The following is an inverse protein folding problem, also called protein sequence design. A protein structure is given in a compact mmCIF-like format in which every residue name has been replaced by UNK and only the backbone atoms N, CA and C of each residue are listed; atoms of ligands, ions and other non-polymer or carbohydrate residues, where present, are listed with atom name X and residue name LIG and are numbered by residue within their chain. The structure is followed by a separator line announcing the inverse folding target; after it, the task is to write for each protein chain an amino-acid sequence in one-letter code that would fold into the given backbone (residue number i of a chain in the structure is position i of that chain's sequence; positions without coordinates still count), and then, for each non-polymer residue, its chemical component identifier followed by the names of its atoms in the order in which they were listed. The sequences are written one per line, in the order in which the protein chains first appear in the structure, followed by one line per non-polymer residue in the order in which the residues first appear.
data_IF_904299664711
#
_entry.id   IF_904299664711
#
_cell.length_a   1.000
_cell.length_b   1.000
_cell.length_c   1.000
_cell.angle_alpha   90.00
_cell.angle_beta   90.00
_cell.angle_gamma   90.00
#
_symmetry.space_group_name_H-M   'P 1'
#
loop_
_entity.id
_entity.type
_entity.pdbx_description
1 polymer ?
#
# COMPACT_ATOMS: atom_id res chain seq x y z
N UNK A 1 -5.95 -2.34 -17.44
CA UNK A 1 -5.60 -1.15 -17.13
C UNK A 1 -4.60 -0.64 -17.07
N UNK A 2 -4.20 0.90 -17.49
CA UNK A 2 -2.91 1.39 -17.64
C UNK A 2 -3.43 1.95 -16.29
N UNK A 3 -2.18 2.19 -14.99
CA UNK A 3 -1.94 3.02 -14.17
C UNK A 3 -0.61 3.31 -13.91
N UNK A 4 -0.88 4.72 -13.70
CA UNK A 4 0.55 5.61 -14.05
C UNK A 4 0.85 6.29 -12.66
N UNK A 5 1.75 5.95 -12.06
CA UNK A 5 2.12 6.18 -10.28
C UNK A 5 3.16 6.91 -10.25
N UNK A 6 3.52 8.14 -9.79
CA UNK A 6 3.83 9.12 -9.04
C UNK A 6 4.69 10.20 -9.99
N UNK A 7 5.86 11.02 -9.52
CA UNK A 7 6.95 11.77 -10.11
C UNK A 7 8.35 11.29 -9.88
N UNK A 8 8.74 10.65 -11.09
CA UNK A 8 8.63 10.51 -11.88
C UNK A 8 7.91 9.19 -12.38
N UNK A 9 6.69 9.48 -13.89
CA UNK A 9 5.93 8.61 -13.69
C UNK A 9 6.08 7.32 -14.36
N UNK A 10 6.24 6.31 -12.93
CA UNK A 10 5.89 4.83 -13.32
C UNK A 10 4.82 4.05 -14.04
N UNK A 11 4.94 3.55 -15.14
CA UNK A 11 3.71 2.67 -15.89
C UNK A 11 3.53 1.56 -15.81
N UNK A 12 2.21 1.09 -14.87
CA UNK A 12 1.24 -0.39 -14.18
C UNK A 12 0.57 -0.63 -15.51
N UNK A 13 0.87 -2.31 -15.93
CA UNK A 13 -0.38 -2.37 -17.00
C UNK A 13 -0.94 -3.78 -15.67
N UNK A 14 -2.46 -3.52 -15.60
CA UNK A 14 -2.89 -4.47 -14.70
C UNK A 14 -4.10 -4.92 -15.27
N UNK A 15 -4.71 -6.74 -14.66
CA UNK A 15 -5.85 -6.98 -15.19
C UNK A 15 -6.73 -6.30 -14.57
N UNK A 16 -7.23 -5.51 -15.50
CA UNK A 16 -8.93 -4.95 -15.09
C UNK A 16 -10.02 -5.57 -14.56
N UNK A 17 -10.30 -6.54 -14.68
CA UNK A 17 -11.47 -7.40 -13.79
C UNK A 17 -10.70 -7.88 -12.07
N UNK A 18 -9.65 -8.17 -12.02
CA UNK A 18 -8.52 -8.26 -10.80
C UNK A 18 -8.69 -7.27 -10.12
N UNK A 19 -7.81 -6.26 -10.56
CA UNK A 19 -8.24 -5.19 -9.52
C UNK A 19 -9.10 -3.92 -9.29
N UNK A 20 -10.50 -4.31 -10.07
CA UNK A 20 -11.63 -3.45 -9.92
C UNK A 20 -12.31 -4.47 -8.87
N UNK A 21 -12.24 -5.78 -8.64
CA UNK A 21 -12.96 -6.63 -7.93
C UNK A 21 -12.05 -6.76 -6.36
N UNK A 22 -10.78 -6.52 -6.35
CA UNK A 22 -10.28 -5.93 -5.30
C UNK A 22 -9.90 -4.35 -4.14
N UNK A 23 -10.43 -3.52 -5.63
CA UNK A 23 -10.52 -2.46 -5.00
C UNK A 23 -11.76 -1.52 -5.37
N UNK A 24 -12.55 -1.24 -4.60
CA UNK A 24 -13.77 -0.42 -4.73
C UNK A 24 -13.39 0.78 -5.24
N UNK A 25 -12.38 1.81 -5.05
CA UNK A 25 -11.85 3.13 -5.70
C UNK A 25 -11.51 2.56 -7.40
N UNK A 26 -11.61 1.86 -7.58
CA UNK A 26 -10.84 1.22 -9.05
C UNK A 26 -12.39 1.00 -9.82
N UNK A 27 -13.32 0.14 -8.44
CA UNK A 27 -14.63 -0.79 -9.26
C UNK A 27 -15.60 1.12 -9.37
N UNK A 28 -15.19 2.19 -8.38
CA UNK A 28 -15.91 3.26 -9.54
C UNK A 28 -15.21 4.48 -9.91
N UNK A 29 -14.17 4.23 -10.09
CA UNK A 29 -13.59 4.90 -11.19
C UNK A 29 -13.94 4.38 -12.74
N UNK A 30 -14.00 3.28 -12.75
CA UNK A 30 -14.43 1.92 -13.56
C UNK A 30 -15.97 2.80 -14.25
N UNK A 31 -16.58 3.44 -13.03
CA UNK A 31 -18.09 3.55 -13.93
C UNK A 31 -18.22 5.21 -13.93
N UNK A 32 -17.33 6.10 -13.41
CA UNK A 32 -16.75 7.70 -14.32
C UNK A 32 -16.75 7.56 -15.73
N UNK A 33 -14.87 6.68 -15.57
CA UNK A 33 -14.18 6.65 -16.79
C UNK A 33 -14.89 6.11 -18.24
N UNK A 34 -15.30 5.19 -17.57
CA UNK A 34 -16.08 4.61 -18.86
C UNK A 34 -17.20 4.79 -19.31
N UNK A 35 -18.05 5.75 -18.65
CA UNK A 35 -19.25 6.27 -19.26
C UNK A 35 -18.68 7.59 -20.14
N UNK A 36 -17.53 7.94 -19.87
CA UNK A 36 -16.73 9.15 -21.10
C UNK A 36 -15.88 8.74 -22.44
N UNK A 37 -15.94 7.20 -22.69
CA UNK A 37 -15.44 6.63 -23.58
C UNK A 37 -13.73 6.95 -23.80
N UNK A 38 -12.89 7.30 -22.49
CA UNK A 38 -11.89 7.91 -22.31
C UNK A 38 -11.51 6.65 -22.29
N UNK A 39 -9.83 6.90 -22.45
CA UNK A 39 -8.98 5.33 -22.61
C UNK A 39 -8.19 5.57 -21.45
N UNK A 40 -8.25 3.80 -20.47
CA UNK A 40 -8.36 2.74 -19.91
C UNK A 40 -7.32 3.28 -19.25
N UNK A 41 -7.02 4.46 -18.78
CA UNK A 41 -5.89 4.93 -17.84
C UNK A 41 -6.15 5.48 -16.53
N UNK A 42 -5.56 5.60 -15.27
CA UNK A 42 -5.50 6.05 -14.08
C UNK A 42 -4.24 6.52 -13.51
N UNK A 43 -4.48 8.10 -12.91
CA UNK A 43 -3.20 8.33 -12.67
C UNK A 43 -3.25 8.69 -11.15
N UNK A 44 -1.83 8.05 -10.17
CA UNK A 44 -1.92 8.30 -9.17
C UNK A 44 -0.58 9.27 -8.68
N UNK A 45 -0.66 10.50 -9.18
CA UNK A 45 0.39 11.20 -8.91
C UNK A 45 1.10 11.14 -7.62
N UNK A 46 0.18 11.40 -6.46
CA UNK A 46 1.20 11.45 -5.06
C UNK A 46 1.53 10.27 -4.37
N UNK A 47 1.59 9.24 -5.28
CA UNK A 47 1.71 7.55 -4.65
C UNK A 47 3.07 7.19 -5.53
N UNK A 48 3.70 6.61 -4.24
CA UNK A 48 5.11 6.33 -4.60
C UNK A 48 4.97 4.89 -5.64
N UNK A 49 5.74 4.63 -6.31
CA UNK A 49 6.14 3.50 -7.15
C UNK A 49 6.23 2.17 -6.43
N UNK A 50 6.92 2.10 -5.58
CA UNK A 50 7.41 1.26 -4.73
C UNK A 50 6.22 0.52 -3.76
N UNK A 51 5.69 1.59 -3.38
CA UNK A 51 3.86 1.20 -2.75
C UNK A 51 2.76 0.50 -3.43
N UNK A 52 2.89 0.92 -4.71
CA UNK A 52 1.80 0.45 -5.51
C UNK A 52 2.40 -1.18 -6.76
N UNK A 53 3.96 -1.39 -6.27
CA UNK A 53 4.65 -2.43 -6.55
C UNK A 53 4.03 -3.80 -5.50
N UNK A 54 4.12 -3.22 -4.17
CA UNK A 54 3.72 -4.26 -3.25
C UNK A 54 2.51 -4.38 -3.27
N UNK A 55 1.53 -3.42 -3.64
CA UNK A 55 -0.01 -3.56 -4.15
C UNK A 55 0.25 -4.86 -5.25
N UNK A 56 0.71 -4.44 -6.17
CA UNK A 56 1.14 -5.32 -7.34
C UNK A 56 1.00 -6.66 -7.07
N UNK A 57 2.30 -6.96 -6.58
CA UNK A 57 2.50 -8.43 -5.68
C UNK A 57 1.60 -8.96 -4.92
N UNK A 58 0.58 -7.96 -4.04
CA UNK A 58 -0.18 -8.71 -3.39
C UNK A 58 -1.57 -9.10 -4.23
N UNK A 59 -1.69 -7.66 -5.47
CA UNK A 59 -3.00 -8.09 -6.03
C UNK A 59 -2.79 -9.58 -7.05
N UNK A 60 -2.01 -10.25 -7.32
CA UNK A 60 -1.49 -11.37 -8.00
C UNK A 60 -1.51 -12.36 -6.89
N UNK A 61 -0.76 -12.23 -6.27
CA UNK A 61 -0.18 -13.66 -5.09
C UNK A 61 -0.79 -13.78 -4.02
N UNK A 62 -1.55 -12.82 -3.55
CA UNK A 62 -1.86 -12.63 -2.22
C UNK A 62 -1.32 -12.40 -1.04
N UNK A 63 0.05 -12.09 -1.22
CA UNK A 63 1.46 -12.50 -0.41
C UNK A 63 1.92 -10.63 -0.43
N UNK A 64 2.56 -10.47 0.38
CA UNK A 64 3.27 -8.93 0.87
C UNK A 64 4.41 -9.54 1.28
N UNK A 65 5.23 -9.11 0.11
CA UNK A 65 6.27 -9.95 -0.09
C UNK A 65 7.54 -8.72 0.63
N UNK A 66 7.75 -8.97 2.11
CA UNK A 66 8.95 -7.76 2.48
C UNK A 66 9.91 -8.00 2.04
N UNK A 67 10.34 -7.61 0.99
CA UNK A 67 11.61 -7.68 0.39
C UNK A 67 12.90 -6.54 1.53
N UNK A 68 13.83 -7.73 1.68
CA UNK A 68 15.59 -7.28 2.37
C UNK A 68 15.76 -6.04 0.47
N UNK A 69 14.76 -5.06 0.58
CA UNK A 69 15.13 -4.36 -0.54
C UNK A 69 16.17 -3.30 -0.36
N UNK A 70 17.69 -3.33 -0.88
CA UNK A 70 18.67 -2.74 -0.09
C UNK A 70 18.26 -2.39 1.31
N UNK A 71 19.76 -2.15 1.90
CA UNK A 71 19.48 -1.92 3.19
C UNK A 71 19.57 -0.59 3.78
N UNK A 72 18.24 -0.11 3.16
CA UNK A 72 17.88 1.08 3.55
C UNK A 72 16.62 0.90 3.99
N UNK A 73 15.64 0.63 4.74
CA UNK A 73 14.71 0.69 5.62
C UNK A 73 12.91 -0.14 4.65
N UNK A 74 13.44 -1.35 4.90
CA UNK A 74 11.85 -1.30 4.40
C UNK A 74 10.72 -1.58 4.65
N UNK A 75 10.65 -0.28 5.68
CA UNK A 75 9.26 -0.21 7.04
C UNK A 75 8.81 1.43 6.53
N UNK A 76 9.75 2.09 5.62
CA UNK A 76 8.39 3.42 5.43
C UNK A 76 7.84 2.56 3.98
N UNK A 77 7.98 1.49 3.31
CA UNK A 77 7.79 0.85 1.76
C UNK A 77 5.94 0.34 2.40
N UNK A 78 6.16 -0.45 3.92
CA UNK A 78 4.84 -0.62 4.48
C UNK A 78 3.65 0.25 5.14
N UNK A 79 4.63 1.44 5.33
CA UNK A 79 3.68 2.13 5.63
C UNK A 79 2.79 3.47 4.40
N UNK A 80 4.15 3.52 3.70
CA UNK A 80 3.51 3.74 2.53
C UNK A 80 2.37 2.72 1.36
N UNK A 81 2.43 1.67 1.87
CA UNK A 81 2.00 0.53 1.27
C UNK A 81 0.48 0.61 1.85
N UNK A 82 0.65 0.91 2.82
CA UNK A 82 -0.74 0.97 4.05
C UNK A 82 -1.56 2.39 3.66
N UNK A 83 -1.02 3.31 3.84
CA UNK A 83 -1.77 4.22 3.08
C UNK A 83 -2.07 4.55 1.71
N UNK A 84 -1.70 3.89 0.90
CA UNK A 84 -2.28 3.45 -0.53
C UNK A 84 -3.01 2.48 -0.38
N UNK A 85 -3.19 1.70 0.51
CA UNK A 85 -4.52 0.77 0.63
C UNK A 85 -5.89 1.21 0.84
N UNK A 86 -5.26 2.27 2.05
CA UNK A 86 -6.49 3.29 2.39
C UNK A 86 -6.79 4.07 1.49
N UNK A 87 -6.29 4.68 0.29
CA UNK A 87 -6.72 5.15 -0.86
C UNK A 87 -7.93 4.73 -1.62
N UNK A 88 -6.81 3.10 -2.01
CA UNK A 88 -7.71 2.17 -2.76
C UNK A 88 -8.90 1.86 -2.45
N UNK A 89 -9.04 1.63 -0.83
CA UNK A 89 -10.38 0.86 -0.23
C UNK A 89 -10.35 -0.71 -0.24
N UNK A 90 -8.91 -1.17 -0.38
CA UNK A 90 -9.10 -2.71 -0.79
C UNK A 90 -8.61 -3.15 0.78
N UNK A 91 -9.31 -3.27 1.57
CA UNK A 91 -9.29 -3.86 2.95
C UNK A 91 -8.35 -5.00 3.27
N UNK A 92 -8.69 -6.17 2.31
CA UNK A 92 -7.95 -7.01 2.54
C UNK A 92 -6.01 -6.64 1.91
N UNK A 93 -5.60 -5.93 1.43
CA UNK A 93 -4.57 -5.32 1.18
C UNK A 93 -4.14 -4.93 2.69
N UNK A 94 -4.77 -3.76 3.24
CA UNK A 94 -4.59 -2.92 4.36
C UNK A 94 -4.30 -3.96 5.30
N UNK A 95 -4.94 -5.21 5.46
CA UNK A 95 -5.20 -5.87 7.06
C UNK A 95 -4.01 -6.84 6.84
N UNK A 96 -3.42 -7.44 5.39
CA UNK A 96 -2.49 -7.94 5.06
C UNK A 96 -0.91 -7.49 4.98
N UNK A 97 -1.19 -6.26 4.54
CA UNK A 97 0.40 -4.62 5.28
C UNK A 97 0.32 -4.85 6.61
N UNK A 98 -1.03 -4.82 7.50
CA UNK A 98 -0.70 -4.42 9.20
C UNK A 98 -0.06 -5.85 9.86
N UNK A 99 -0.59 -7.08 9.03
CA UNK A 99 -0.10 -8.40 9.65
C UNK A 99 1.28 -8.73 9.17
N UNK A 100 2.03 -7.70 8.22
CA UNK A 100 3.55 -7.81 7.67
C UNK A 100 3.99 -7.24 8.80
N UNK A 101 3.64 -5.91 8.95
CA UNK A 101 4.08 -4.95 9.95
C UNK A 101 4.33 -5.55 11.40
N UNK A 102 3.05 -5.93 12.20
CA UNK A 102 2.99 -6.95 13.38
C UNK A 102 3.96 -7.64 13.39
N UNK A 103 4.40 -8.92 11.70
CA UNK A 103 5.19 -9.84 12.10
C UNK A 103 6.55 -9.39 12.38
N UNK A 104 6.97 -8.33 11.49
CA UNK A 104 8.27 -7.48 11.76
C UNK A 104 8.56 -6.98 12.87
N UNK A 105 7.74 -6.03 13.75
CA UNK A 105 7.88 -5.45 14.78
C UNK A 105 7.80 -5.90 16.21
N UNK A 106 6.43 -6.79 15.80
CA UNK A 106 6.41 -8.02 17.51
C UNK A 106 7.24 -9.42 17.42
N UNK A 107 7.73 -9.59 16.19
CA UNK A 107 8.56 -10.43 16.34
C UNK A 107 9.87 -10.61 17.74
N UNK A 108 9.76 -10.93 17.86
CA UNK A 108 11.12 -11.59 19.20
C UNK A 108 12.24 -12.04 18.44
N UNK A 109 13.51 -11.32 18.74
CA UNK A 109 14.31 -11.78 18.16
C UNK A 109 15.07 -11.45 19.32
N UNK A 110 15.72 -12.85 19.95
CA UNK A 110 16.66 -12.88 21.34
C UNK A 110 15.75 -12.36 22.44
N UNK A 111 14.25 -12.30 22.61
CA UNK A 111 13.55 -11.56 23.95
C UNK A 111 13.68 -10.52 23.85
N UNK A 112 13.70 -9.51 22.42
CA UNK A 112 13.43 -7.96 22.63
C UNK A 112 12.64 -7.64 21.61
N UNK A 113 11.35 -6.97 21.53
CA UNK A 113 10.27 -6.01 21.19
C UNK A 113 11.21 -5.22 20.30
N UNK A 114 11.16 -5.33 19.00
CA UNK A 114 11.59 -4.22 17.87
C UNK A 114 9.95 -3.08 18.05
N UNK A 115 10.33 -2.25 18.48
CA UNK A 115 9.51 -0.62 18.23
C UNK A 115 10.26 -0.12 17.25
N UNK A 116 9.28 0.52 16.42
CA UNK A 116 10.05 1.53 15.26
C UNK A 116 10.16 3.24 16.12
N UNK A 117 11.49 3.57 15.18
CA UNK A 117 11.75 4.55 15.91
C UNK A 117 11.23 5.74 16.30
N UNK A 118 11.79 6.52 16.62
CA UNK A 118 10.67 8.16 16.97
C UNK A 118 10.45 8.55 15.35
N UNK A 119 11.44 8.76 14.80
CA UNK A 119 11.62 9.35 13.28
C UNK A 119 10.23 8.42 12.50
N UNK A 120 10.08 6.70 12.75
CA UNK A 120 9.11 6.34 11.96
C UNK A 120 7.50 6.47 12.43
N UNK A 121 7.67 6.63 13.68
CA UNK A 121 6.08 6.93 14.14
C UNK A 121 5.97 8.01 13.85
N UNK A 122 6.51 9.20 13.47
CA UNK A 122 6.44 10.66 13.49
C UNK A 122 5.85 10.25 11.51
N UNK A 123 6.79 9.73 10.51
CA UNK A 123 6.24 9.22 9.49
C UNK A 123 4.88 8.64 9.28
N UNK A 124 4.53 7.45 10.47
CA UNK A 124 3.66 6.93 9.99
C UNK A 124 2.46 7.79 10.63
N UNK A 125 2.33 8.68 11.60
CA UNK A 125 1.12 9.58 11.87
C UNK A 125 1.42 10.90 11.01
N UNK A 126 2.15 11.11 9.76
CA UNK A 126 2.14 11.68 8.82
C UNK A 126 1.01 11.25 7.91
N UNK A 127 1.35 9.91 7.46
CA UNK A 127 0.64 9.19 6.24
C UNK A 127 -0.58 8.56 6.80
N UNK A 128 -1.17 8.56 8.06
CA UNK A 128 -2.28 7.89 8.30
C UNK A 128 -3.47 8.57 9.22
N UNK A 129 -4.64 8.72 9.18
CA UNK A 129 -5.31 9.49 10.34
C UNK A 129 -5.31 8.42 11.27
N UNK A 130 -5.85 9.79 12.58
CA UNK A 130 -5.96 9.69 13.82
C UNK A 130 -6.31 8.28 13.96
N UNK A 131 -7.57 7.75 13.52
CA UNK A 131 -8.29 6.51 13.91
C UNK A 131 -7.68 5.63 13.30
N UNK A 132 -6.48 5.18 12.63
CA UNK A 132 -6.21 4.21 11.65
C UNK A 132 -5.68 3.24 13.12
N UNK A 133 -6.36 1.70 12.89
CA UNK A 133 -5.50 0.59 13.36
C UNK A 133 -4.41 1.03 13.65
N UNK A 134 -3.66 0.70 12.47
CA UNK A 134 -2.12 0.82 12.58
C UNK A 134 -1.24 1.58 13.60
N UNK A 135 -1.76 2.86 13.66
CA UNK A 135 -1.76 3.58 15.22
C UNK A 135 -1.81 3.26 16.19
N UNK A 136 -3.31 2.23 16.56
CA UNK A 136 -3.53 1.59 17.25
C UNK A 136 -2.39 0.44 18.07
N UNK A 137 -1.51 -0.03 16.96
CA UNK A 137 -0.36 -1.11 17.28
C UNK A 137 0.39 -0.82 18.08
N UNK A 138 0.81 0.59 17.76
CA UNK A 138 2.02 1.36 18.47
C UNK A 138 1.35 1.89 19.65
N UNK A 139 -0.02 2.04 20.18
CA UNK A 139 0.19 2.26 21.44
C UNK A 139 -0.10 1.27 22.83
#
# INVERSE_FOLDING_TARGET
VVVKVGKPVTTFFVNKDLICKASPFFSAARKEEWCEGRTRKVELEDQKPDSFNVYMNWLYSHKVVLGRFNDQTPEYDLIDAYALGDMLLDVDFKDAVLDAMAANWLTTQNDLFYIPSAHQRAYLYGQTPAGSKLRQLLV
#
